data_IF_653921026654
#
_entry.id   IF_653921026654
#
_cell.length_a   1.000
_cell.length_b   1.000
_cell.length_c   1.000
_cell.angle_alpha   90.00
_cell.angle_beta   90.00
_cell.angle_gamma   90.00
#
_symmetry.space_group_name_H-M   'P 1'
#
loop_
_entity.id
_entity.type
_entity.pdbx_description
1 polymer ?
#
# COMPACT_ATOMS: atom_id res chain seq x y z
N UNK A 1 -20.67 -15.12 -33.92
CA UNK A 1 -19.37 -15.91 -34.93
C UNK A 1 -18.69 -17.09 -33.96
N UNK A 2 -18.76 -18.10 -34.98
CA UNK A 2 -17.87 -19.17 -34.06
C UNK A 2 -17.09 -19.34 -33.41
N UNK A 3 -16.59 -19.61 -32.56
CA UNK A 3 -16.09 -19.88 -31.08
C UNK A 3 -14.73 -20.28 -31.52
N UNK A 4 -13.83 -19.75 -31.15
CA UNK A 4 -12.03 -20.50 -31.77
C UNK A 4 -11.82 -21.64 -31.38
N UNK A 5 -12.63 -21.64 -29.85
CA UNK A 5 -12.49 -23.44 -29.65
C UNK A 5 -13.50 -24.35 -30.12
N UNK A 6 -14.33 -24.22 -30.92
CA UNK A 6 -15.43 -24.91 -31.51
C UNK A 6 -14.53 -25.75 -32.80
N UNK A 7 -14.30 -27.52 -31.89
CA UNK A 7 -13.87 -28.17 -32.98
C UNK A 7 -15.04 -29.67 -32.92
N UNK A 8 -15.00 -29.69 -31.71
CA UNK A 8 -15.74 -31.82 -31.17
C UNK A 8 -17.50 -30.99 -31.30
N UNK A 9 -17.48 -29.42 -30.47
CA UNK A 9 -18.59 -29.32 -30.34
C UNK A 9 -18.99 -28.18 -31.70
N UNK A 10 -20.47 -28.10 -32.21
CA UNK A 10 -20.68 -26.65 -32.86
C UNK A 10 -20.51 -25.21 -32.13
N UNK A 11 -20.52 -25.33 -31.48
CA UNK A 11 -19.78 -23.84 -30.92
C UNK A 11 -20.87 -22.77 -30.41
N UNK A 12 -21.83 -23.83 -30.65
CA UNK A 12 -23.52 -23.00 -29.95
C UNK A 12 -23.73 -23.46 -28.46
N UNK A 13 -23.84 -21.98 -28.00
CA UNK A 13 -24.08 -22.27 -26.47
C UNK A 13 -25.25 -21.18 -26.54
N UNK A 14 -26.14 -21.21 -24.97
CA UNK A 14 -27.10 -20.75 -25.00
C UNK A 14 -26.05 -19.13 -24.14
N UNK A 15 -26.98 -17.77 -24.42
CA UNK A 15 -26.62 -16.33 -24.48
C UNK A 15 -26.04 -15.91 -22.93
N UNK A 16 -27.09 -16.78 -22.02
CA UNK A 16 -26.58 -16.66 -20.41
C UNK A 16 -25.64 -17.32 -20.20
N UNK A 17 -24.89 -18.24 -20.58
CA UNK A 17 -23.87 -19.18 -20.29
C UNK A 17 -22.89 -18.53 -20.74
N UNK A 18 -22.77 -17.37 -22.41
CA UNK A 18 -21.88 -16.65 -22.91
C UNK A 18 -21.43 -15.83 -21.86
N UNK A 19 -22.29 -14.74 -21.59
CA UNK A 19 -22.33 -13.53 -20.49
C UNK A 19 -21.65 -13.96 -18.96
N UNK A 20 -22.14 -15.09 -18.92
CA UNK A 20 -21.93 -15.76 -17.22
C UNK A 20 -20.50 -16.23 -17.52
N UNK A 21 -19.66 -16.67 -18.53
CA UNK A 21 -18.17 -16.89 -18.79
C UNK A 21 -17.44 -16.29 -19.39
N UNK A 22 -17.99 -15.05 -19.54
CA UNK A 22 -16.88 -13.79 -20.11
C UNK A 22 -16.32 -13.00 -19.17
N UNK A 23 -15.21 -12.76 -19.74
CA UNK A 23 -14.38 -12.02 -18.54
C UNK A 23 -13.80 -10.54 -19.39
N UNK A 24 -13.83 -10.44 -20.31
CA UNK A 24 -13.67 -8.94 -21.29
C UNK A 24 -14.18 -7.77 -20.54
N UNK A 25 -15.01 -7.65 -19.49
CA UNK A 25 -15.29 -7.17 -18.89
C UNK A 25 -14.56 -6.42 -17.61
N UNK A 26 -13.77 -7.02 -16.86
CA UNK A 26 -12.69 -6.42 -16.32
C UNK A 26 -11.19 -7.44 -16.86
N UNK A 27 -10.88 -8.21 -17.70
CA UNK A 27 -9.41 -8.34 -17.84
C UNK A 27 -8.90 -7.47 -19.10
N UNK A 28 -9.89 -6.25 -19.53
CA UNK A 28 -9.97 -5.86 -21.31
C UNK A 28 -8.79 -4.63 -20.80
N UNK A 29 -8.70 -4.89 -19.55
CA UNK A 29 -7.84 -3.71 -18.72
C UNK A 29 -6.02 -4.34 -18.94
N UNK A 30 -6.03 -5.50 -19.22
CA UNK A 30 -4.54 -6.25 -19.77
C UNK A 30 -4.10 -6.21 -21.22
N UNK A 31 -4.76 -5.86 -22.21
CA UNK A 31 -4.86 -5.80 -23.45
C UNK A 31 -2.98 -5.44 -23.98
N UNK A 32 -2.76 -4.45 -23.05
CA UNK A 32 -1.35 -4.03 -23.36
C UNK A 32 -0.35 -5.76 -22.96
N UNK A 33 -0.68 -5.92 -22.35
CA UNK A 33 0.28 -7.22 -21.27
C UNK A 33 0.23 -8.44 -22.40
N UNK A 34 -1.07 -8.66 -22.75
CA UNK A 34 -1.31 -9.30 -24.01
C UNK A 34 -0.85 -9.46 -25.59
N UNK A 35 -0.48 -7.70 -25.59
CA UNK A 35 -0.22 -7.37 -26.65
C UNK A 35 1.33 -7.93 -26.98
N UNK A 36 1.93 -7.19 -25.44
CA UNK A 36 3.58 -6.88 -25.49
C UNK A 36 3.88 -8.85 -25.49
N UNK A 37 3.50 -9.51 -24.43
CA UNK A 37 3.25 -11.27 -24.39
C UNK A 37 3.58 -11.96 -25.87
N UNK A 38 2.71 -11.51 -26.34
CA UNK A 38 2.22 -11.81 -27.81
C UNK A 38 3.44 -11.53 -28.68
N UNK A 39 4.14 -10.11 -28.91
CA UNK A 39 4.62 -10.05 -29.51
C UNK A 39 6.40 -10.53 -29.41
N UNK A 40 6.62 -10.79 -28.32
CA UNK A 40 7.54 -11.27 -27.60
C UNK A 40 7.17 -13.09 -28.09
N UNK A 41 6.44 -13.61 -27.91
CA UNK A 41 6.06 -14.81 -28.54
C UNK A 41 6.35 -15.28 -30.01
N UNK A 42 5.76 -14.53 -30.68
CA UNK A 42 5.90 -14.26 -32.20
C UNK A 42 7.69 -14.34 -32.55
N UNK A 43 8.64 -13.02 -31.72
CA UNK A 43 9.48 -13.37 -31.79
C UNK A 43 10.60 -14.80 -31.30
N UNK A 44 10.20 -15.43 -30.58
CA UNK A 44 10.57 -16.35 -29.85
C UNK A 44 10.44 -17.72 -31.39
N UNK A 45 9.09 -17.39 -31.80
CA UNK A 45 8.84 -18.96 -32.49
C UNK A 45 9.80 -18.59 -34.03
N UNK A 46 10.30 -17.49 -34.49
CA UNK A 46 10.82 -17.30 -35.54
C UNK A 46 12.37 -17.54 -34.86
N UNK A 47 12.82 -17.29 -33.84
CA UNK A 47 13.78 -17.71 -33.47
C UNK A 47 14.49 -19.13 -33.36
N UNK A 48 13.27 -19.52 -33.19
CA UNK A 48 13.36 -21.31 -33.11
C UNK A 48 12.70 -21.56 -34.51
N UNK A 49 12.84 -21.08 -35.28
CA UNK A 49 12.25 -22.02 -36.59
C UNK A 49 11.17 -22.53 -36.85
N UNK A 50 10.28 -21.98 -35.50
CA UNK A 50 8.62 -22.93 -35.73
C UNK A 50 7.90 -22.15 -36.60
N UNK A 51 7.86 -20.99 -36.92
CA UNK A 51 7.57 -19.82 -38.23
C UNK A 51 8.52 -19.02 -38.66
N UNK A 52 8.37 -18.62 -40.06
CA UNK A 52 9.20 -17.98 -40.90
C UNK A 52 9.43 -16.57 -39.90
N UNK A 53 10.70 -15.56 -40.24
CA UNK A 53 11.11 -14.68 -39.83
C UNK A 53 9.97 -13.33 -40.81
N UNK A 54 9.54 -13.75 -42.07
CA UNK A 54 8.29 -12.91 -42.10
C UNK A 54 7.11 -12.73 -41.61
N UNK A 55 6.82 -14.04 -41.02
CA UNK A 55 5.19 -14.35 -40.45
C UNK A 55 5.16 -13.72 -38.88
N UNK A 56 6.60 -13.50 -38.40
CA UNK A 56 6.74 -12.85 -36.80
C UNK A 56 6.61 -11.34 -37.19
N UNK A 57 7.46 -10.90 -38.19
CA UNK A 57 7.73 -9.30 -38.26
C UNK A 57 6.21 -8.97 -38.80
N UNK A 58 5.52 -9.59 -39.55
CA UNK A 58 4.16 -9.49 -40.09
C UNK A 58 3.05 -9.01 -38.31
N UNK A 59 3.21 -10.22 -37.87
CA UNK A 59 2.88 -10.36 -35.92
C UNK A 59 2.70 -9.69 -35.75
N UNK A 60 4.02 -9.03 -35.56
CA UNK A 60 4.76 -8.35 -34.60
C UNK A 60 4.16 -6.60 -34.64
N UNK A 61 3.93 -6.50 -36.44
CA UNK A 61 3.50 -5.49 -36.92
C UNK A 61 1.93 -5.17 -36.84
N UNK A 62 1.13 -6.48 -36.89
CA UNK A 62 -0.01 -6.13 -36.88
C UNK A 62 -0.37 -5.95 -35.32
N UNK A 63 0.12 -6.57 -34.10
CA UNK A 63 0.35 -6.47 -33.05
C UNK A 63 0.57 -5.38 -32.48
N UNK A 64 1.59 -4.24 -32.83
CA UNK A 64 1.69 -3.20 -32.41
C UNK A 64 0.81 -1.86 -33.34
N UNK A 65 0.36 -2.45 -34.49
CA UNK A 65 -0.64 -1.91 -34.73
C UNK A 65 -2.07 -1.66 -34.44
N UNK A 66 -2.35 -2.84 -33.98
CA UNK A 66 -3.90 -3.53 -32.65
C UNK A 66 -3.32 -2.35 -31.47
N UNK A 67 -2.34 -2.23 -30.79
CA UNK A 67 -2.02 -1.88 -29.37
C UNK A 67 -2.21 0.22 -29.88
N UNK A 68 -1.45 0.44 -31.16
CA UNK A 68 -1.78 2.00 -31.03
C UNK A 68 -2.96 2.40 -31.16
N UNK A 69 -3.36 1.86 -32.59
CA UNK A 69 -5.06 1.70 -32.72
C UNK A 69 -6.28 1.81 -31.09
N UNK A 70 -5.60 1.00 -30.24
CA UNK A 70 -6.78 1.05 -28.80
C UNK A 70 -6.19 2.28 -28.32
N UNK A 71 -4.94 2.33 -28.07
CA UNK A 71 -4.27 3.35 -27.32
C UNK A 71 -4.70 4.96 -28.05
N UNK A 72 -4.73 5.14 -29.19
CA UNK A 72 -5.58 6.43 -29.69
C UNK A 72 -6.60 6.36 -29.69
N UNK A 73 -7.74 5.83 -29.11
CA UNK A 73 -9.47 5.05 -29.37
C UNK A 73 -9.94 5.02 -30.76
N UNK A 74 -8.99 4.88 -31.64
CA UNK A 74 -9.39 4.05 -33.05
C UNK A 74 -9.35 3.26 -33.37
N UNK A 75 -9.67 2.25 -32.57
CA UNK A 75 -10.06 0.69 -32.14
C UNK A 75 -10.67 0.61 -30.88
N UNK A 76 -12.18 0.66 -30.65
CA UNK A 76 -12.65 -0.19 -29.57
C UNK A 76 -12.61 -1.68 -29.60
N UNK A 77 -12.43 -1.78 -28.40
CA UNK A 77 -12.29 -3.42 -27.26
C UNK A 77 -14.42 -3.96 -27.71
N UNK A 78 -14.09 -5.33 -28.41
CA UNK A 78 -15.68 -5.30 -28.59
C UNK A 78 -16.23 -6.64 -27.32
N UNK A 79 -17.06 -6.22 -26.90
CA UNK A 79 -17.14 -6.32 -25.33
C UNK A 79 -18.26 -7.35 -25.73
N UNK A 80 -18.43 -7.99 -26.91
CA UNK A 80 -19.33 -9.54 -26.68
C UNK A 80 -18.33 -10.52 -27.16
N UNK A 81 -16.75 -10.64 -26.88
CA UNK A 81 -15.58 -11.56 -26.69
C UNK A 81 -15.58 -11.82 -25.24
N UNK A 82 -15.47 -13.11 -25.52
CA UNK A 82 -15.24 -14.12 -24.17
C UNK A 82 -14.43 -12.97 -23.26
N UNK A 83 -12.92 -12.84 -23.93
CA UNK A 83 -11.80 -12.61 -23.24
C UNK A 83 -11.46 -11.51 -24.12
N UNK A 84 -10.20 -10.79 -23.27
CA UNK A 84 -9.24 -9.96 -24.15
C UNK A 84 -8.36 -10.90 -24.96
N UNK A 85 -8.05 -11.42 -24.75
CA UNK A 85 -6.98 -12.47 -25.56
C UNK A 85 -7.83 -13.41 -27.10
N UNK A 86 -8.78 -13.21 -26.50
CA UNK A 86 -9.75 -13.80 -27.83
C UNK A 86 -9.93 -12.30 -28.51
N UNK A 87 -10.04 -11.11 -28.06
CA UNK A 87 -10.66 -10.08 -29.09
C UNK A 87 -9.12 -9.72 -29.80
N UNK A 88 -7.88 -9.63 -29.48
CA UNK A 88 -6.84 -9.48 -29.88
C UNK A 88 -6.41 -10.32 -30.80
N UNK A 89 -6.55 -11.80 -30.67
CA UNK A 89 -6.58 -12.59 -31.72
C UNK A 89 -7.32 -12.22 -32.98
N UNK A 90 -8.48 -12.35 -32.38
CA UNK A 90 -10.08 -12.12 -33.87
C UNK A 90 -9.25 -10.97 -34.19
N UNK A 91 -8.83 -9.30 -34.05
CA UNK A 91 -8.90 -8.58 -34.62
C UNK A 91 -7.27 -8.84 -35.67
N UNK A 92 -6.56 -9.74 -34.83
CA UNK A 92 -5.21 -9.81 -35.69
C UNK A 92 -5.71 -10.90 -37.00
N UNK A 93 -6.63 -11.73 -36.74
CA UNK A 93 -6.82 -12.76 -37.33
C UNK A 93 -7.54 -12.04 -38.89
N UNK A 94 -8.28 -10.99 -38.80
CA UNK A 94 -9.07 -10.38 -39.17
C UNK A 94 -8.07 -9.62 -40.28
N UNK A 95 -7.23 -8.99 -39.63
CA UNK A 95 -5.78 -7.92 -40.48
C UNK A 95 -5.10 -8.75 -41.54
N UNK A 96 -4.33 -9.97 -41.02
CA UNK A 96 -3.26 -10.68 -41.06
C UNK A 96 -3.92 -12.00 -41.86
N UNK A 97 -5.26 -12.62 -41.94
CA UNK A 97 -5.49 -13.56 -42.65
C UNK A 97 -5.09 -15.07 -41.92
N UNK A 98 -4.68 -15.77 -42.52
CA UNK A 98 -3.87 -16.98 -41.75
C UNK A 98 -2.63 -16.76 -41.42
N UNK A 99 -1.64 -16.03 -41.49
CA UNK A 99 -0.61 -15.41 -40.49
C UNK A 99 -1.30 -15.03 -39.04
N UNK A 100 -2.18 -14.43 -38.81
CA UNK A 100 -2.69 -14.19 -37.55
C UNK A 100 -2.91 -15.76 -36.81
N UNK A 101 -3.19 -16.66 -37.50
CA UNK A 101 -3.61 -17.85 -36.94
C UNK A 101 -2.04 -18.79 -36.44
N UNK A 102 -1.24 -17.96 -36.71
CA UNK A 102 -0.21 -19.22 -36.47
C UNK A 102 0.58 -17.93 -35.08
N UNK A 103 0.10 -17.16 -34.65
CA UNK A 103 0.52 -17.07 -33.40
C UNK A 103 -0.05 -17.91 -31.71
N UNK A 104 -0.67 -18.28 -32.20
CA UNK A 104 -1.00 -19.44 -31.29
C UNK A 104 -0.90 -20.75 -31.05
N UNK A 105 0.88 -20.79 -31.78
CA UNK A 105 1.37 -22.17 -32.03
C UNK A 105 2.17 -22.45 -30.61
N UNK A 106 2.36 -23.74 -29.69
CA UNK A 106 3.27 -23.50 -28.81
C UNK A 106 2.54 -22.94 -27.47
N UNK A 107 1.48 -22.36 -28.17
CA UNK A 107 0.50 -22.15 -26.62
C UNK A 107 -0.60 -22.22 -26.12
N UNK A 108 -0.64 -21.80 -24.91
CA UNK A 108 -2.14 -22.14 -23.97
C UNK A 108 -2.93 -20.65 -23.93
N UNK A 109 -4.22 -20.89 -23.56
CA UNK A 109 -4.89 -19.85 -22.67
C UNK A 109 -4.54 -19.61 -21.21
N UNK A 110 -3.85 -20.90 -20.61
CA UNK A 110 -3.75 -21.07 -19.83
C UNK A 110 -2.40 -20.14 -19.06
N UNK A 111 -0.82 -20.51 -20.13
CA UNK A 111 0.12 -20.03 -19.61
C UNK A 111 -0.11 -18.32 -20.24
N UNK A 112 -0.69 -18.00 -21.20
CA UNK A 112 -0.99 -16.40 -21.60
C UNK A 112 -1.79 -15.69 -20.47
N UNK A 113 -2.87 -16.53 -19.46
CA UNK A 113 -3.17 -15.70 -18.69
C UNK A 113 -2.56 -15.71 -16.93
N UNK A 114 -1.75 -16.42 -17.28
CA UNK A 114 -1.19 -15.99 -16.12
C UNK A 114 0.21 -15.18 -16.38
N UNK A 115 0.56 -15.59 -17.50
CA UNK A 115 2.00 -14.54 -18.31
C UNK A 115 0.82 -12.77 -17.88
N UNK A 116 0.17 -12.66 -18.40
CA UNK A 116 -0.17 -10.94 -18.28
C UNK A 116 -0.60 -10.64 -16.89
N UNK A 117 -1.33 -11.70 -16.37
CA UNK A 117 -1.49 -11.11 -14.75
C UNK A 117 -0.25 -10.51 -14.08
N UNK A 118 0.64 -11.58 -14.12
CA UNK A 118 1.98 -10.97 -13.76
C UNK A 118 2.50 -10.14 -14.31
N UNK A 119 2.59 -9.65 -15.65
CA UNK A 119 2.90 -8.70 -16.50
C UNK A 119 2.09 -7.60 -15.63
N UNK A 120 0.93 -6.99 -15.77
CA UNK A 120 -0.07 -6.29 -14.75
C UNK A 120 0.12 -5.80 -13.20
N UNK A 121 0.04 -6.96 -12.63
CA UNK A 121 0.33 -6.77 -11.21
C UNK A 121 1.87 -5.88 -11.07
N UNK A 122 3.02 -6.76 -11.50
CA UNK A 122 4.41 -6.38 -11.44
C UNK A 122 4.19 -4.61 -11.80
N UNK A 123 3.55 -3.94 -13.12
CA UNK A 123 3.22 -2.66 -13.22
C UNK A 123 2.52 -1.90 -12.18
N UNK A 124 1.41 -2.77 -11.73
CA UNK A 124 0.62 -2.35 -10.73
C UNK A 124 1.55 -1.85 -8.95
N UNK A 125 2.44 -3.04 -8.71
CA UNK A 125 3.44 -2.81 -7.51
C UNK A 125 4.23 -1.75 -7.66
N UNK A 126 4.91 -1.52 -8.89
CA UNK A 126 5.79 -0.54 -9.06
C UNK A 126 4.83 0.70 -9.11
N UNK A 127 3.88 1.08 -9.50
CA UNK A 127 3.01 2.45 -9.49
C UNK A 127 2.47 2.38 -7.65
N UNK A 128 2.42 1.51 -7.23
CA UNK A 128 1.40 1.56 -5.58
C UNK A 128 3.23 1.59 -4.52
N UNK A 129 4.30 1.27 -5.28
CA UNK A 129 5.34 1.77 -4.64
C UNK A 129 5.72 3.01 -4.31
N UNK A 130 5.52 3.68 -5.71
CA UNK A 130 5.75 5.16 -6.10
C UNK A 130 5.05 5.54 -4.67
N UNK A 131 3.87 5.44 -5.20
CA UNK A 131 2.79 6.34 -4.25
C UNK A 131 2.63 6.02 -3.12
N UNK A 132 3.55 5.19 -2.41
CA UNK A 132 3.65 4.90 -1.35
C UNK A 132 5.07 5.49 -0.70
N UNK A 133 6.12 5.71 -1.90
CA UNK A 133 7.05 6.54 -1.61
C UNK A 133 6.28 8.22 -1.26
N UNK A 134 5.85 8.61 -2.23
CA UNK A 134 4.87 9.73 -2.49
C UNK A 134 4.75 10.17 -0.85
N UNK A 135 4.12 9.13 -0.13
CA UNK A 135 3.29 9.61 1.10
C UNK A 135 4.41 9.61 1.80
N UNK A 136 5.53 8.88 1.82
CA UNK A 136 6.22 8.43 3.03
C UNK A 136 7.14 9.79 3.23
N UNK A 137 7.31 10.63 1.71
CA UNK A 137 7.82 11.81 1.48
C UNK A 137 7.01 12.87 2.25
N UNK A 138 5.89 12.84 2.22
CA UNK A 138 4.94 13.71 2.94
C UNK A 138 5.04 13.71 4.14
N UNK A 139 5.04 12.58 5.20
CA UNK A 139 4.86 12.03 6.31
C UNK A 139 6.15 12.65 7.02
N UNK A 140 7.46 12.46 6.18
CA UNK A 140 8.56 12.91 6.91
C UNK A 140 8.63 14.27 6.87
N UNK A 141 8.40 14.91 5.66
CA UNK A 141 8.37 16.53 5.58
C UNK A 141 7.83 17.34 6.59
N UNK A 142 6.87 16.51 6.92
CA UNK A 142 5.34 16.95 8.18
C UNK A 142 6.61 16.93 9.12
N UNK A 143 7.23 15.69 9.73
CA UNK A 143 7.76 15.14 10.41
C UNK A 143 8.89 16.67 10.75
N UNK A 144 9.49 16.87 9.75
CA UNK A 144 10.81 17.46 9.89
C UNK A 144 10.16 19.19 10.44
N UNK A 145 9.18 19.60 9.64
CA UNK A 145 8.38 20.31 10.20
C UNK A 145 7.98 20.82 11.41
N UNK A 146 7.59 19.61 12.28
CA UNK A 146 7.27 19.96 13.65
C UNK A 146 8.16 19.05 14.68
N UNK A 147 9.59 18.63 14.47
CA UNK A 147 9.91 17.48 14.60
C UNK A 147 9.99 18.08 16.61
N UNK A 148 10.38 19.53 16.76
CA UNK A 148 10.08 20.31 17.86
C UNK A 148 8.88 20.67 18.35
N UNK A 149 7.64 20.21 18.02
CA UNK A 149 6.67 20.56 18.62
C UNK A 149 6.04 19.46 19.62
N UNK A 150 6.18 20.29 20.63
CA UNK A 150 5.73 19.06 21.63
C UNK A 150 3.98 19.00 21.93
N UNK A 151 3.35 17.15 21.83
CA UNK A 151 2.50 17.09 21.85
C UNK A 151 2.29 15.48 23.87
N UNK A 152 1.33 15.63 23.86
CA UNK A 152 1.09 14.14 24.52
C UNK A 152 0.98 13.09 23.75
N UNK A 153 1.99 11.79 24.13
CA UNK A 153 2.26 10.65 23.93
C UNK A 153 0.93 9.93 24.77
N UNK A 154 0.38 9.21 23.63
CA UNK A 154 -1.07 8.63 24.65
C UNK A 154 -0.66 6.46 24.61
N UNK A 155 -1.10 6.17 25.79
CA UNK A 155 -1.32 5.19 26.04
C UNK A 155 -2.81 4.53 26.36
N UNK A 156 -3.42 3.81 25.82
CA UNK A 156 -5.12 3.13 26.27
C UNK A 156 -5.79 5.01 26.05
N UNK A 157 -5.37 5.47 25.15
CA UNK A 157 -6.03 7.10 24.92
C UNK A 157 -6.02 8.17 26.14
N UNK A 158 -4.95 7.49 27.02
CA UNK A 158 -4.42 8.01 27.93
C UNK A 158 -3.28 8.94 28.15
N UNK A 159 -3.03 10.06 28.42
CA UNK A 159 -1.51 11.41 28.18
C UNK A 159 -0.65 10.12 29.34
N UNK A 160 0.57 10.26 28.42
CA UNK A 160 1.30 9.22 29.49
C UNK A 160 2.85 9.79 29.56
N UNK A 161 3.70 10.21 28.34
CA UNK A 161 4.40 10.91 28.08
C UNK A 161 4.82 12.06 27.39
N UNK A 162 5.95 13.21 27.45
CA UNK A 162 6.03 14.17 26.60
C UNK A 162 6.82 13.81 25.12
N UNK A 163 5.99 13.63 24.00
CA UNK A 163 6.87 13.44 22.75
C UNK A 163 7.02 14.49 22.15
N UNK A 164 7.26 14.71 20.61
CA UNK A 164 7.24 15.43 19.64
C UNK A 164 5.93 15.14 18.53
N UNK A 165 5.46 15.95 17.88
CA UNK A 165 4.82 15.51 16.53
C UNK A 165 5.06 14.96 15.58
N UNK A 166 6.83 15.30 15.63
CA UNK A 166 7.55 14.75 14.15
C UNK A 166 7.91 13.59 14.92
N UNK A 167 8.52 13.29 16.23
CA UNK A 167 8.49 11.09 16.47
C UNK A 167 7.46 11.14 16.05
N UNK A 168 5.72 11.12 16.23
CA UNK A 168 5.16 10.94 16.14
C UNK A 168 4.55 9.55 14.70
N UNK A 169 4.69 11.08 13.68
CA UNK A 169 4.62 11.29 12.48
C UNK A 169 5.93 10.22 11.89
N UNK A 170 7.14 9.98 12.52
CA UNK A 170 8.23 9.27 12.13
C UNK A 170 7.62 8.02 12.58
N UNK A 171 6.70 7.40 13.40
CA UNK A 171 6.01 5.99 13.35
C UNK A 171 5.64 5.66 12.58
N UNK A 172 4.26 6.10 11.75
CA UNK A 172 3.84 5.99 10.53
C UNK A 172 5.05 6.40 9.19
N UNK A 173 5.90 6.45 9.10
CA UNK A 173 7.21 6.57 8.03
C UNK A 173 7.65 5.19 8.45
N UNK A 174 7.59 4.85 9.38
CA UNK A 174 8.63 3.28 9.48
C UNK A 174 7.58 2.03 9.75
N UNK A 175 6.25 1.99 9.53
CA UNK A 175 5.48 1.34 9.09
C UNK A 175 5.43 1.55 7.73
N UNK A 176 5.36 2.59 6.64
CA UNK A 176 5.54 2.14 5.55
C UNK A 176 6.51 2.13 4.38
N UNK A 177 7.37 2.10 5.41
CA UNK A 177 8.70 1.42 4.91
C UNK A 177 8.92 0.16 5.18
N UNK A 178 8.23 -0.81 6.07
CA UNK A 178 7.94 -2.05 6.03
C UNK A 178 7.12 -2.57 4.67
N UNK A 179 6.10 -1.66 4.63
CA UNK A 179 4.88 -2.06 3.61
C UNK A 179 5.76 -2.07 1.94
N UNK A 180 6.77 -0.86 1.77
CA UNK A 180 7.18 -0.88 0.43
C UNK A 180 8.46 -2.26 0.29
N UNK A 181 8.42 -2.74 1.49
CA UNK A 181 9.64 -3.75 1.50
C UNK A 181 8.95 -5.56 1.38
N UNK A 182 7.39 -5.10 1.88
CA UNK A 182 6.79 -6.14 1.50
C UNK A 182 6.46 -6.44 0.01
N UNK A 183 6.01 -5.12 -0.64
CA UNK A 183 5.47 -5.04 -2.26
C UNK A 183 6.92 -5.25 -2.66
N UNK A 184 8.25 -5.08 -2.49
CA UNK A 184 9.01 -5.16 -3.47
C UNK A 184 9.75 -7.10 -3.25
N UNK A 185 9.30 -7.42 -2.17
CA UNK A 185 9.59 -8.79 -1.62
C UNK A 185 8.17 -9.57 -2.45
N UNK A 186 7.18 -9.51 -2.80
CA UNK A 186 6.26 -10.17 -3.69
C UNK A 186 6.55 -9.77 -4.99
N UNK A 187 6.81 -8.82 -5.38
CA UNK A 187 7.47 -8.28 -6.11
C UNK A 187 8.34 -9.53 -7.51
N UNK A 188 9.77 -9.42 -6.33
CA UNK A 188 10.37 -10.45 -6.57
C UNK A 188 10.09 -11.66 -6.94
N UNK A 189 9.64 -12.26 -6.07
CA UNK A 189 9.01 -13.63 -6.10
C UNK A 189 7.91 -13.94 -7.05
N UNK A 190 6.83 -13.26 -7.53
CA UNK A 190 6.45 -13.30 -8.68
C UNK A 190 6.89 -12.98 -10.07
N UNK A 191 8.63 -12.35 -10.12
CA UNK A 191 8.79 -12.19 -11.18
C UNK A 191 9.61 -13.09 -11.93
N UNK A 192 8.91 -14.10 -12.17
CA UNK A 192 9.64 -15.56 -12.92
C UNK A 192 8.26 -16.25 -13.90
N UNK A 193 8.40 -16.09 -15.39
CA UNK A 193 7.80 -16.45 -16.35
C UNK A 193 7.27 -18.13 -16.42
N UNK A 194 5.65 -17.94 -16.68
CA UNK A 194 4.69 -18.76 -17.06
C UNK A 194 4.82 -19.40 -18.52
N UNK A 195 5.07 -18.70 -19.22
CA UNK A 195 4.79 -18.80 -20.95
C UNK A 195 5.68 -20.31 -21.27
N UNK A 196 4.98 -20.75 -21.97
CA UNK A 196 5.59 -22.19 -22.28
C UNK A 196 5.22 -23.31 -21.12
N UNK A 197 4.65 -22.95 -20.41
CA UNK A 197 4.20 -24.29 -19.38
C UNK A 197 2.53 -24.79 -20.73
N UNK A 198 2.05 -23.96 -21.32
CA UNK A 198 1.22 -24.12 -22.14
C UNK A 198 -0.23 -24.86 -21.19
N UNK A 199 -0.69 -25.85 -21.34
CA UNK A 199 -1.85 -26.11 -20.24
C UNK A 199 -1.53 -26.71 -19.15
N UNK A 200 -0.41 -27.24 -18.67
CA UNK A 200 -0.04 -27.85 -17.40
C UNK A 200 0.79 -28.76 -18.09
N UNK A 201 1.52 -29.11 -19.10
CA UNK A 201 2.58 -30.09 -19.25
C UNK A 201 3.92 -29.88 -20.32
N UNK A 202 3.68 -28.41 -20.32
CA UNK A 202 4.97 -28.07 -21.47
C UNK A 202 4.20 -28.12 -22.95
N UNK A 203 4.78 -28.40 -23.90
CA UNK A 203 5.28 -28.39 -25.63
C UNK A 203 6.51 -29.30 -26.19
N UNK A 204 5.63 -30.13 -27.00
CA UNK A 204 6.82 -30.50 -27.94
C UNK A 204 7.54 -29.48 -28.77
N UNK A 205 7.21 -28.74 -28.77
CA UNK A 205 8.01 -27.52 -29.45
C UNK A 205 9.35 -26.88 -29.21
N UNK A 206 10.40 -26.99 -29.85
CA UNK A 206 11.62 -26.12 -29.53
C UNK A 206 11.38 -25.38 -28.84
N UNK A 207 10.67 -24.57 -27.77
CA UNK A 207 10.76 -23.22 -27.66
C UNK A 207 11.65 -22.49 -26.78
N UNK A 208 12.78 -21.46 -26.86
CA UNK A 208 12.85 -20.68 -25.81
C UNK A 208 12.48 -19.74 -24.40
N UNK A 209 12.01 -20.33 -23.77
CA UNK A 209 11.37 -19.90 -22.75
C UNK A 209 11.95 -19.20 -21.60
N UNK A 210 13.40 -19.23 -22.01
CA UNK A 210 14.45 -18.39 -21.05
C UNK A 210 14.73 -16.57 -22.31
N UNK A 211 14.83 -16.92 -23.47
CA UNK A 211 14.50 -16.05 -24.56
C UNK A 211 13.18 -14.71 -23.79
N UNK A 212 12.16 -15.47 -24.00
CA UNK A 212 10.69 -14.81 -23.96
C UNK A 212 10.68 -14.54 -22.05
N UNK A 213 11.13 -14.97 -21.38
CA UNK A 213 11.53 -14.58 -19.67
C UNK A 213 12.34 -13.32 -20.09
N UNK A 214 13.34 -13.25 -20.45
CA UNK A 214 14.39 -12.22 -20.58
C UNK A 214 13.92 -11.01 -21.46
N UNK A 215 13.12 -10.87 -22.24
CA UNK A 215 12.43 -10.02 -23.26
C UNK A 215 11.47 -9.21 -22.46
N UNK A 216 10.89 -10.07 -21.49
CA UNK A 216 9.88 -9.37 -20.78
C UNK A 216 10.05 -8.88 -20.01
N UNK A 217 11.73 -9.27 -19.01
CA UNK A 217 12.17 -8.33 -17.72
C UNK A 217 11.79 -9.09 -16.77
N UNK A 218 11.66 -10.81 -16.78
CA UNK A 218 11.40 -11.86 -15.72
C UNK A 218 12.85 -11.92 -15.47
N UNK A 219 13.07 -12.26 -14.40
CA UNK A 219 14.41 -13.03 -13.67
C UNK A 219 14.28 -14.07 -13.91
N UNK A 220 13.51 -15.08 -14.72
CA UNK A 220 13.37 -16.40 -15.13
C UNK A 220 11.96 -17.21 -14.85
N UNK A 221 12.13 -18.51 -15.30
CA UNK A 221 10.86 -19.09 -15.81
C UNK A 221 10.17 -19.87 -14.75
N UNK A 222 9.32 -20.25 -14.80
CA UNK A 222 8.96 -21.15 -13.83
C UNK A 222 9.38 -22.41 -14.24
N UNK A 223 9.76 -23.14 -12.75
CA UNK A 223 10.64 -24.33 -13.38
C UNK A 223 9.32 -25.77 -13.28
N UNK A 224 8.37 -25.53 -12.98
CA UNK A 224 7.42 -26.64 -13.34
C UNK A 224 5.87 -26.04 -13.94
N UNK A 225 6.05 -26.76 -15.11
CA UNK A 225 4.78 -26.24 -16.20
C UNK A 225 3.19 -26.07 -15.30
N UNK A 226 2.84 -27.24 -14.51
CA UNK A 226 1.67 -27.58 -14.09
C UNK A 226 1.71 -26.32 -12.83
N UNK A 227 2.86 -26.10 -12.17
CA UNK A 227 2.46 -24.96 -10.68
C UNK A 227 2.60 -23.67 -11.69
N UNK A 228 3.66 -23.43 -13.02
CA UNK A 228 3.43 -22.13 -13.30
C UNK A 228 1.80 -21.49 -14.09
N UNK A 229 1.17 -22.37 -14.64
CA UNK A 229 -0.40 -22.28 -15.12
C UNK A 229 -1.22 -22.13 -13.35
N UNK A 230 -1.13 -22.51 -12.77
CA UNK A 230 -1.98 -23.12 -11.08
C UNK A 230 -1.70 -21.79 -10.53
N UNK A 231 -0.31 -21.49 -10.36
CA UNK A 231 0.16 -20.40 -9.32
C UNK A 231 -0.29 -18.80 -9.83
N UNK A 232 -1.39 -18.75 -8.06
CA UNK A 232 -1.77 -17.54 -7.67
C UNK A 232 -1.36 -16.59 -6.73
N UNK A 233 -0.31 -17.35 -5.61
CA UNK A 233 0.37 -16.96 -4.81
C UNK A 233 0.90 -15.39 -4.93
N UNK A 234 1.36 -15.38 -5.66
CA UNK A 234 1.71 -13.75 -6.18
C UNK A 234 0.52 -13.25 -5.96
N UNK A 235 -1.07 -13.00 -6.18
CA UNK A 235 -1.99 -12.65 -6.08
C UNK A 235 -2.48 -12.22 -4.47
N UNK A 236 -2.47 -13.60 -4.16
CA UNK A 236 -2.68 -13.53 -2.33
C UNK A 236 -1.70 -12.82 -1.48
N UNK A 237 -0.30 -12.74 -2.15
CA UNK A 237 0.75 -11.93 -1.36
C UNK A 237 0.51 -10.56 -1.46
N UNK A 238 0.39 -9.97 -2.50
CA UNK A 238 0.02 -8.63 -3.13
C UNK A 238 -1.26 -8.29 -2.42
N UNK A 239 -2.27 -8.70 -2.35
CA UNK A 239 -3.24 -8.47 -1.88
C UNK A 239 -3.03 -8.75 -0.17
N UNK A 240 -2.34 -9.26 0.53
CA UNK A 240 -1.41 -9.32 2.21
C UNK A 240 -1.21 -7.92 2.16
N UNK A 241 -0.42 -7.94 1.79
CA UNK A 241 0.87 -6.92 1.02
C UNK A 241 0.40 -5.72 1.47
N UNK A 242 -1.13 -5.25 0.74
CA UNK A 242 -2.09 -4.30 0.37
C UNK A 242 -2.84 -4.30 1.71
N UNK A 243 -3.40 -5.04 2.48
CA UNK A 243 -4.02 -5.18 3.57
C UNK A 243 -3.22 -5.28 4.76
N UNK A 244 -2.35 -5.21 5.04
CA UNK A 244 -1.21 -4.55 5.78
C UNK A 244 -1.06 -3.34 5.96
N UNK A 245 -1.07 -2.50 4.29
CA UNK A 245 -0.85 -1.00 4.01
C UNK A 245 -1.83 -0.32 4.43
N UNK A 246 -3.36 -0.85 4.38
CA UNK A 246 -4.72 -0.83 4.40
C UNK A 246 -4.89 -0.30 6.05
N UNK A 247 -4.17 -1.36 6.59
CA UNK A 247 -4.30 -1.22 7.81
C UNK A 247 -3.43 -0.24 8.66
N UNK A 248 -2.21 -0.10 8.23
CA UNK A 248 -1.95 1.32 8.72
C UNK A 248 -1.97 2.70 8.14
N UNK A 249 -2.42 2.70 7.15
CA UNK A 249 -3.62 4.04 6.59
C UNK A 249 -4.71 4.10 7.62
N UNK A 250 -5.40 2.91 7.72
CA UNK A 250 -6.68 2.85 8.65
C UNK A 250 -6.20 3.96 10.12
N UNK A 251 -5.07 3.10 10.82
CA UNK A 251 -4.95 3.42 12.22
C UNK A 251 -4.66 5.14 12.14
N UNK A 252 -3.36 5.32 11.00
CA UNK A 252 -3.14 7.10 10.68
C UNK A 252 -4.65 7.57 10.85
N UNK A 253 -5.69 7.30 9.89
CA UNK A 253 -6.65 7.87 9.89
C UNK A 253 -7.92 8.21 11.06
N UNK A 254 -7.44 7.28 11.41
CA UNK A 254 -8.07 7.02 13.14
C UNK A 254 -7.78 7.78 13.76
N UNK A 255 -6.35 8.45 14.12
CA UNK A 255 -5.59 9.37 14.38
C UNK A 255 -5.78 10.68 14.37
N UNK A 256 -5.64 11.35 12.97
CA UNK A 256 -6.54 12.28 12.55
C UNK A 256 -7.81 12.54 12.61
N UNK A 257 -8.92 11.80 12.52
CA UNK A 257 -9.80 11.96 13.20
C UNK A 257 -10.17 12.56 14.53
N UNK A 258 -9.38 11.43 15.41
CA UNK A 258 -9.06 12.41 16.36
C UNK A 258 -8.77 13.81 16.69
N UNK A 259 -7.70 13.53 15.91
CA UNK A 259 -6.71 15.23 16.09
C UNK A 259 -7.76 16.28 15.47
N UNK A 260 -8.40 15.98 14.92
CA UNK A 260 -9.24 16.93 13.83
C UNK A 260 -10.60 17.42 14.55
N UNK A 261 -11.27 16.77 15.65
CA UNK A 261 -11.79 17.10 16.13
C UNK A 261 -11.95 17.99 17.07
N UNK A 262 -13.73 18.50 17.56
CA UNK A 262 -13.17 19.75 18.26
C UNK A 262 -12.89 19.61 19.75
N UNK A 263 -12.83 18.43 20.44
CA UNK A 263 -12.20 17.76 21.85
C UNK A 263 -10.97 17.58 21.53
N UNK A 264 -10.00 17.86 20.86
CA UNK A 264 -8.30 17.65 20.04
C UNK A 264 -7.83 18.85 19.89
N UNK A 265 -8.14 19.02 18.39
CA UNK A 265 -7.94 20.19 17.65
C UNK A 265 -6.84 20.70 17.63
N UNK A 266 -6.07 18.98 17.80
CA UNK A 266 -4.29 18.94 17.60
C UNK A 266 -4.30 19.17 15.91
N UNK A 267 -4.89 19.36 15.11
CA UNK A 267 -4.55 19.16 13.53
C UNK A 267 -5.53 20.05 12.55
N UNK A 268 -5.47 20.69 11.79
CA UNK A 268 -6.33 21.01 10.51
C UNK A 268 -6.29 20.74 9.41
N UNK A 269 -7.26 19.69 8.68
CA UNK A 269 -7.33 19.79 7.60
C UNK A 269 -7.30 20.81 6.40
N UNK A 270 -6.48 20.90 5.49
CA UNK A 270 -6.88 21.34 4.35
C UNK A 270 -8.75 21.65 3.52
N UNK A 271 -9.36 22.42 3.45
CA UNK A 271 -10.15 22.85 2.74
C UNK A 271 -10.30 21.68 1.40
N UNK A 272 -9.22 21.33 1.18
CA UNK A 272 -9.43 20.65 -0.06
C UNK A 272 -9.80 19.21 0.10
N UNK A 273 -9.44 18.56 1.41
CA UNK A 273 -9.74 17.18 1.33
C UNK A 273 -10.69 17.33 2.76
N UNK A 274 -11.39 18.28 3.13
CA UNK A 274 -12.63 17.86 4.25
C UNK A 274 -13.65 18.26 3.01
N UNK A 275 -15.37 18.36 4.18
CA UNK A 275 -16.45 18.57 3.49
C UNK A 275 -17.09 19.49 4.44
N UNK A 276 -17.73 20.32 4.01
CA UNK A 276 -18.79 20.92 5.23
C UNK A 276 -20.15 20.50 5.55
N UNK A 277 -20.78 21.21 6.16
CA UNK A 277 -22.19 20.49 6.11
C UNK A 277 -23.37 21.66 5.63
N UNK A 278 -24.34 21.35 5.29
CA UNK A 278 -25.52 21.80 3.68
C UNK A 278 -26.54 23.01 5.14
N UNK A 279 -26.00 22.37 6.21
CA UNK A 279 -27.01 23.12 7.10
C UNK A 279 -26.57 23.59 8.38
N UNK A 280 -25.34 23.15 8.72
CA UNK A 280 -24.27 23.56 9.54
C UNK A 280 -23.04 24.71 9.66
N UNK A 281 -22.87 25.68 9.49
CA UNK A 281 -21.87 26.46 8.89
C UNK A 281 -20.30 26.32 9.51
N UNK A 282 -20.35 25.61 10.58
CA UNK A 282 -19.31 25.47 11.63
C UNK A 282 -18.43 24.20 11.05
N UNK A 283 -19.52 23.26 10.21
CA UNK A 283 -18.68 22.05 10.59
C UNK A 283 -17.56 21.42 9.10
N UNK A 284 -17.05 21.04 9.62
CA UNK A 284 -15.97 20.64 9.16
C UNK A 284 -15.53 19.12 8.77
N UNK A 285 -15.92 18.47 8.12
CA UNK A 285 -15.58 17.02 8.28
C UNK A 285 -14.18 16.45 7.17
N UNK A 286 -13.42 15.45 8.62
CA UNK A 286 -12.28 14.78 7.96
C UNK A 286 -13.00 13.67 7.44
N UNK A 287 -13.44 13.69 6.08
CA UNK A 287 -14.30 12.71 5.27
C UNK A 287 -13.15 11.64 4.27
N UNK A 288 -12.26 12.29 4.10
CA UNK A 288 -11.32 11.24 3.82
C UNK A 288 -11.06 10.60 4.47
N UNK A 289 -10.32 11.19 5.52
CA UNK A 289 -9.47 10.14 6.37
C UNK A 289 -10.41 8.39 7.07
N UNK A 290 -12.05 9.26 6.95
CA UNK A 290 -13.28 8.50 7.24
C UNK A 290 -13.15 7.38 6.48
N UNK A 291 -13.19 7.76 4.78
CA UNK A 291 -13.41 7.01 3.72
C UNK A 291 -12.14 6.29 4.18
N UNK A 292 -11.04 6.31 3.54
CA UNK A 292 -9.76 5.10 3.78
C UNK A 292 -9.89 3.99 4.98
N UNK A 293 -10.30 4.78 6.10
CA UNK A 293 -10.86 3.47 7.23
C UNK A 293 -11.73 2.72 6.80
N UNK A 294 -13.30 3.33 6.06
CA UNK A 294 -13.94 2.58 5.48
C UNK A 294 -13.69 1.63 4.79
N UNK A 295 -12.44 1.96 3.51
CA UNK A 295 -12.19 1.62 2.31
C UNK A 295 -10.85 0.06 2.61
N UNK A 296 -10.63 -0.23 3.65
CA UNK A 296 -9.82 -0.61 4.83
C UNK A 296 -10.48 -2.38 4.93
N UNK A 297 -12.16 -1.97 4.86
CA UNK A 297 -12.58 -3.22 5.06
C UNK A 297 -12.91 -3.49 3.89
N UNK A 298 -13.03 -3.13 2.91
CA UNK A 298 -12.94 -3.68 1.46
C UNK A 298 -11.68 -4.48 0.86
N UNK A 299 -10.68 -3.81 1.01
CA UNK A 299 -9.62 -4.60 0.74
C UNK A 299 -9.63 -5.89 1.46
N UNK A 300 -10.06 -6.02 3.19
CA UNK A 300 -9.86 -7.02 3.59
C UNK A 300 -10.96 -8.75 3.43
N UNK A 301 -11.92 -7.75 2.85
CA UNK A 301 -13.25 -8.39 1.84
C UNK A 301 -12.57 -9.36 0.42
N UNK A 302 -11.99 -8.27 -0.43
CA UNK A 302 -11.42 -8.77 -1.61
C UNK A 302 -10.36 -10.22 -0.96
N UNK A 303 -9.23 -9.95 -0.37
CA UNK A 303 -8.31 -10.72 0.30
C UNK A 303 -9.16 -12.25 0.74
N UNK A 304 -10.36 -11.87 1.15
CA UNK A 304 -10.70 -13.22 2.34
C UNK A 304 -11.50 -14.12 0.51
N UNK A 305 -12.03 -13.13 -0.08
CA UNK A 305 -12.52 -13.60 -1.05
C UNK A 305 -11.72 -14.51 -2.14
N UNK A 306 -10.52 -13.83 -2.57
CA UNK A 306 -9.29 -14.32 -3.35
C UNK A 306 -9.18 -15.64 -2.58
N UNK A 307 -8.64 -15.85 -1.39
CA UNK A 307 -8.37 -17.10 -0.34
C UNK A 307 -9.03 -17.88 -0.49
N UNK A 308 -10.60 -17.61 -0.11
CA UNK A 308 -11.53 -18.70 -0.43
C UNK A 308 -11.89 -19.25 -1.74
N UNK A 309 -11.53 -18.51 -2.55
CA UNK A 309 -11.87 -18.84 -4.57
C UNK A 309 -10.62 -20.35 -4.37
N UNK A 310 -9.29 -19.87 -3.99
CA UNK A 310 -8.26 -20.83 -4.24
C UNK A 310 -7.92 -22.05 -3.21
N UNK A 311 -8.45 -22.01 -2.04
CA UNK A 311 -8.73 -23.04 -0.96
C UNK A 311 -9.36 -24.58 -1.50
N UNK A 312 -8.65 -25.33 -2.19
CA UNK A 312 -9.09 -26.77 -2.37
C UNK A 312 -9.32 -26.58 -4.16
N UNK A 313 -8.84 -25.86 -5.30
CA UNK A 313 -8.62 -26.21 -5.88
C UNK A 313 -7.84 -26.92 -6.30
N UNK A 314 -8.31 -28.17 -7.39
CA UNK A 314 -6.94 -29.09 -8.21
C UNK A 314 -6.14 -28.49 -8.69
N UNK A 315 -4.74 -28.96 -8.96
CA UNK A 315 -3.22 -28.34 -9.95
C UNK A 315 -3.89 -27.83 -11.21
N UNK A 316 -3.51 -27.00 -11.66
CA UNK A 316 -3.65 -26.78 -13.36
C UNK A 316 -4.92 -25.36 -13.23
N UNK A 317 -5.46 -25.33 -14.37
CA UNK A 317 -6.15 -24.12 -14.42
C UNK A 317 -7.94 -24.33 -13.98
N UNK A 318 -8.17 -23.97 -13.08
CA UNK A 318 -9.57 -24.36 -13.22
C UNK A 318 -10.59 -22.80 -13.01
N UNK A 319 -11.99 -22.69 -14.11
CA UNK A 319 -12.50 -21.22 -14.23
C UNK A 319 -12.94 -21.03 -12.91
N UNK A 320 -12.61 -21.71 -11.99
CA UNK A 320 -12.62 -20.70 -10.47
C UNK A 320 -11.37 -19.43 -10.78
N UNK A 321 -10.22 -19.85 -11.15
CA UNK A 321 -9.49 -18.90 -11.33
C UNK A 321 -9.88 -17.56 -12.08
N UNK A 322 -10.97 -17.20 -12.40
CA UNK A 322 -11.32 -16.10 -13.53
C UNK A 322 -11.20 -15.13 -12.48
N UNK A 323 -12.30 -15.94 -11.29
CA UNK A 323 -12.50 -14.70 -10.12
C UNK A 323 -10.91 -14.30 -9.25
N UNK A 324 -10.16 -14.58 -9.79
CA UNK A 324 -8.56 -13.62 -9.19
C UNK A 324 -8.81 -12.65 -9.00
N UNK A 325 -9.49 -12.26 -10.51
CA UNK A 325 -8.70 -10.84 -11.25
C UNK A 325 -9.87 -9.39 -10.44
N UNK A 326 -10.87 -9.63 -10.59
CA UNK A 326 -11.74 -8.67 -10.00
C UNK A 326 -11.87 -7.89 -8.53
N UNK A 327 -11.51 -9.02 -7.30
CA UNK A 327 -10.98 -8.87 -6.11
C UNK A 327 -9.38 -7.95 -6.21
N UNK A 328 -8.70 -8.57 -7.24
CA UNK A 328 -7.38 -8.19 -7.11
C UNK A 328 -6.91 -6.84 -7.85
N UNK A 329 -7.66 -6.36 -8.65
CA UNK A 329 -8.00 -5.48 -9.76
C UNK A 329 -8.55 -4.53 -8.48
N UNK A 330 -9.80 -4.65 -7.80
CA UNK A 330 -10.41 -3.93 -6.98
C UNK A 330 -9.40 -3.64 -5.64
N UNK A 331 -8.79 -4.17 -5.06
CA UNK A 331 -7.87 -3.93 -4.47
C UNK A 331 -6.56 -2.85 -4.40
N UNK A 332 -6.04 -3.41 -5.63
CA UNK A 332 -5.42 -2.53 -6.57
C UNK A 332 -5.68 -0.98 -6.52
N UNK A 333 -6.81 -1.12 -7.12
CA UNK A 333 -7.22 0.61 -7.30
C UNK A 333 -7.75 1.00 -6.06
N UNK A 334 -8.19 0.40 -5.29
CA UNK A 334 -8.43 1.03 -3.84
C UNK A 334 -7.28 1.81 -2.88
N UNK A 335 -6.28 0.60 -2.73
CA UNK A 335 -5.16 1.48 -2.60
C UNK A 335 -4.51 2.20 -3.13
N UNK A 336 -4.40 2.48 -4.71
CA UNK A 336 -3.77 3.51 -4.98
C UNK A 336 -4.29 5.14 -5.11
N UNK A 337 -5.93 4.90 -4.95
CA UNK A 337 -6.51 5.60 -4.68
C UNK A 337 -6.08 6.58 -3.09
N UNK A 338 -5.96 5.95 -2.38
CA UNK A 338 -5.75 6.10 -1.21
C UNK A 338 -4.79 6.48 -0.69
N UNK A 339 -3.52 6.02 -1.21
CA UNK A 339 -2.53 6.72 -1.32
C UNK A 339 -1.90 7.94 -1.92
N UNK A 340 -2.79 8.55 -2.73
CA UNK A 340 -2.94 9.91 -3.49
C UNK A 340 -3.82 10.50 -2.93
N UNK A 341 -4.58 10.34 -2.14
CA UNK A 341 -5.77 11.44 -1.36
C UNK A 341 -4.74 11.47 0.23
N UNK A 342 -3.95 10.01 0.67
CA UNK A 342 -3.73 10.85 1.77
C UNK A 342 -2.68 11.59 1.73
N UNK A 343 -1.90 11.21 1.01
CA UNK A 343 -0.54 11.96 0.55
C UNK A 343 -0.42 13.26 0.24
N UNK A 344 -1.76 13.50 -0.07
CA UNK A 344 -2.00 14.93 -0.50
C UNK A 344 -2.91 15.55 1.12
N UNK A 345 -3.49 15.21 1.61
CA UNK A 345 -3.80 15.26 2.47
C UNK A 345 -3.32 15.51 3.90
N UNK A 346 -1.80 14.94 3.85
CA UNK A 346 -0.73 14.97 5.24
C UNK A 346 -0.05 16.05 5.00
N UNK A 347 0.46 16.19 3.10
CA UNK A 347 1.04 17.61 2.96
C UNK A 347 0.42 18.70 3.09
N UNK A 348 -0.76 18.55 3.29
CA UNK A 348 -1.58 19.99 3.74
C UNK A 348 -1.92 20.13 4.94
N UNK A 349 -2.04 19.10 5.86
CA UNK A 349 -2.49 19.70 7.05
C UNK A 349 -1.27 20.40 8.04
N UNK A 350 -2.43 21.19 8.89
CA UNK A 350 -1.45 21.98 9.72
C UNK A 350 -1.73 21.81 11.02
N UNK A 351 -0.65 21.26 11.86
CA UNK A 351 -0.72 21.41 13.01
C UNK A 351 -1.36 22.48 14.30
N UNK A 352 -1.82 22.68 15.25
CA UNK A 352 -2.14 23.26 16.41
C UNK A 352 -1.09 23.11 17.53
N UNK A 353 -0.10 23.89 17.52
CA UNK A 353 1.17 23.43 18.61
C UNK A 353 0.69 23.74 19.93
N UNK A 354 0.13 25.50 19.41
CA UNK A 354 -0.59 25.70 21.22
C UNK A 354 -1.44 24.71 21.95
N UNK A 355 -2.11 23.97 21.14
CA UNK A 355 -3.25 22.92 21.58
C UNK A 355 -2.67 21.86 22.56
N UNK A 356 -2.11 21.62 21.33
CA UNK A 356 -0.70 20.72 22.10
C UNK A 356 0.25 20.40 22.60
N UNK A 357 0.94 21.35 22.78
CA UNK A 357 1.86 22.19 24.00
C UNK A 357 0.87 21.82 25.33
N UNK A 358 -0.23 22.68 25.33
CA UNK A 358 -1.49 23.04 26.56
C UNK A 358 -2.22 21.77 26.81
N UNK A 359 -2.53 20.67 26.16
CA UNK A 359 -2.66 19.20 26.37
C UNK A 359 -1.88 18.45 27.19
N UNK A 360 -0.54 18.94 26.51
CA UNK A 360 0.71 17.99 27.32
C UNK A 360 0.85 18.44 28.74
N UNK A 361 0.67 20.03 29.51
CA UNK A 361 0.69 20.36 30.17
C UNK A 361 0.01 19.81 31.35
N UNK A 362 -1.78 20.53 31.17
CA UNK A 362 -2.64 19.67 31.88
C UNK A 362 -3.07 18.21 31.80
N UNK A 363 -1.74 17.04 31.37
CA UNK A 363 -1.93 16.16 31.27
C UNK A 363 -0.70 15.69 32.37
N UNK A 364 0.03 16.01 33.04
CA UNK A 364 0.76 16.23 34.20
C UNK A 364 1.90 14.79 33.71
N UNK A 365 2.20 15.24 32.12
CA UNK A 365 3.17 14.09 31.83
C UNK A 365 5.07 13.90 31.77
N UNK A 366 5.22 14.73 32.74
CA UNK A 366 5.93 15.09 33.28
C UNK A 366 6.31 14.45 34.37
N UNK A 367 5.52 13.85 35.29
CA UNK A 367 5.57 13.11 36.88
C UNK A 367 6.24 12.56 36.81
N UNK A 368 6.80 11.37 35.35
CA UNK A 368 7.86 10.61 35.88
C UNK A 368 9.27 11.25 35.93
N UNK A 369 9.61 13.03 35.02
CA UNK A 369 10.31 13.15 34.80
C UNK A 369 10.68 13.98 36.54
N UNK A 370 9.42 14.21 37.07
CA UNK A 370 9.37 15.17 38.19
C UNK A 370 10.50 13.59 39.27
N UNK A 371 9.70 12.68 39.18
CA UNK A 371 9.84 11.42 40.23
C UNK A 371 11.59 11.14 39.80
N UNK A 372 12.06 10.62 38.55
CA UNK A 372 13.28 10.31 37.94
C UNK A 372 14.66 11.87 38.64
N UNK A 373 13.81 13.01 38.82
CA UNK A 373 14.57 13.86 39.53
C UNK A 373 15.03 13.58 40.98
N UNK A 374 13.88 13.19 41.44
CA UNK A 374 14.54 12.87 43.22
C UNK A 374 15.03 11.53 42.98
N UNK A 375 15.14 10.48 42.03
CA UNK A 375 15.89 9.25 41.99
C UNK A 375 17.81 9.98 41.64
N UNK A 376 17.83 10.29 40.83
CA UNK A 376 19.11 10.93 40.38
C UNK A 376 19.63 11.54 41.72
N UNK A 377 18.76 12.63 42.97
CA UNK A 377 18.96 13.19 43.92
C UNK A 377 19.01 12.01 45.81
N UNK A 378 19.03 10.84 44.80
CA UNK A 378 19.57 9.43 46.03
C UNK A 378 18.08 9.00 46.40
N UNK A 379 17.37 9.54 46.24
CA UNK A 379 15.88 8.91 46.82
C UNK A 379 15.07 7.33 46.17
N UNK A 380 14.70 6.55 47.09
CA UNK A 380 14.01 5.72 46.17
C UNK A 380 13.17 5.71 45.46
N UNK A 381 13.34 4.86 44.02
CA UNK A 381 12.22 5.13 43.18
C UNK A 381 11.21 5.00 43.90
N UNK A 382 10.50 3.82 44.45
CA UNK A 382 9.37 4.19 45.28
C UNK A 382 8.46 5.08 45.82
N UNK A 383 9.57 5.73 46.53
CA UNK A 383 9.28 6.64 47.73
C UNK A 383 9.53 8.22 46.44
N UNK A 384 10.03 8.52 45.84
CA UNK A 384 9.93 9.68 44.31
C UNK A 384 8.31 9.43 43.58
N UNK A 385 8.24 7.94 43.58
CA UNK A 385 6.81 7.99 42.31
C UNK A 385 5.72 8.11 43.40
N UNK A 386 5.75 7.73 44.68
CA UNK A 386 4.35 8.46 45.98
C UNK A 386 4.32 9.86 45.90
N UNK A 387 5.68 10.44 46.23
CA UNK A 387 5.67 11.94 46.29
C UNK A 387 5.28 12.66 45.01
N UNK A 388 5.40 12.50 43.74
CA UNK A 388 5.10 12.56 42.19
C UNK A 388 3.83 12.73 42.27
N UNK A 389 3.19 11.38 42.84
CA UNK A 389 1.88 10.94 43.05
C UNK A 389 0.90 12.12 43.46
N UNK A 390 1.14 12.65 45.07
CA UNK A 390 0.49 13.42 45.56
C UNK A 390 0.57 14.72 45.47
N UNK A 391 2.08 15.08 44.44
CA UNK A 391 1.69 16.58 44.11
C UNK A 391 0.91 16.77 42.95
N UNK A 392 0.81 15.36 42.21
CA UNK A 392 0.12 15.68 40.91
C UNK A 392 -1.60 15.58 41.20
N UNK A 393 -2.07 14.79 42.88
CA UNK A 393 -3.18 14.93 43.27
C UNK A 393 -3.49 16.54 43.73
N UNK A 394 -2.56 17.47 44.37
CA UNK A 394 -2.46 18.49 44.92
C UNK A 394 -2.67 19.49 43.24
N UNK A 395 -2.04 18.94 42.29
CA UNK A 395 -2.47 20.10 41.35
C UNK A 395 -4.04 19.96 40.50
N UNK A 396 -3.83 18.60 40.56
CA UNK A 396 -5.42 18.47 40.22
C UNK A 396 -6.72 19.55 41.49
N UNK A 397 -6.66 19.10 41.91
CA UNK A 397 -7.42 19.96 43.09
C UNK A 397 -7.24 21.73 43.59
N UNK A 398 -5.96 22.49 43.44
CA UNK A 398 -5.80 23.69 42.81
C UNK A 398 -6.07 23.84 41.64
N UNK A 399 -6.41 23.12 40.44
CA UNK A 399 -6.63 23.67 38.91
C UNK A 399 -5.44 23.87 38.49
N UNK A 400 -4.13 23.78 38.83
CA UNK A 400 -3.06 24.24 38.39
C UNK A 400 -2.21 23.00 38.08
N UNK A 401 -0.71 23.01 37.28
CA UNK A 401 0.07 22.41 36.89
C UNK A 401 0.88 22.49 37.60
N UNK A 402 1.84 21.29 37.68
CA UNK A 402 3.76 21.09 38.02
C UNK A 402 4.43 22.44 38.05
N UNK A 403 4.40 22.90 36.90
CA UNK A 403 5.64 23.84 36.42
C UNK A 403 5.40 25.30 36.82
N UNK A 404 3.47 25.13 37.87
CA UNK A 404 3.43 27.01 38.26
C UNK A 404 3.07 26.59 39.81
N UNK A 405 3.53 25.61 40.39
CA UNK A 405 3.78 25.02 41.84
C UNK A 405 5.04 26.03 42.23
N UNK A 406 4.80 26.67 43.36
CA UNK A 406 6.31 27.54 44.01
C UNK A 406 6.86 26.58 44.82
N UNK A 407 8.71 26.71 44.88
CA UNK A 407 9.03 25.66 44.97
C UNK A 407 8.74 25.21 46.85
N UNK A 408 8.47 26.38 47.46
CA UNK A 408 8.46 26.14 48.73
C UNK A 408 7.24 25.10 49.04
N UNK A 409 5.88 24.85 47.81
CA UNK A 409 5.31 23.64 48.25
C UNK A 409 5.95 22.64 48.11
N UNK A 410 6.65 22.28 47.27
CA UNK A 410 7.71 21.05 46.83
C UNK A 410 8.31 20.78 47.87
N UNK A 411 9.36 21.88 48.61
CA UNK A 411 9.91 21.43 49.84
C UNK A 411 9.23 21.20 51.15
N UNK A 412 7.67 20.67 51.14
CA UNK A 412 6.34 20.28 52.20
C UNK A 412 6.59 18.72 51.87
N UNK A 413 7.17 18.10 50.92
CA UNK A 413 7.31 17.09 50.62
C UNK A 413 9.02 16.43 50.67
N UNK A 414 9.26 17.36 50.18
CA UNK A 414 11.14 16.50 50.04
C UNK A 414 12.59 17.88 50.57
N UNK A 415 12.97 17.26 51.12
CA UNK A 415 13.91 18.42 51.33
C UNK A 415 15.03 18.31 50.30
N UNK A 416 15.19 17.31 49.34
CA UNK A 416 15.60 17.02 47.92
C UNK A 416 15.25 17.91 47.03
N UNK A 417 14.33 18.41 46.94
CA UNK A 417 14.00 19.61 45.85
C UNK A 417 14.75 20.92 45.77
N UNK A 418 15.01 21.83 45.09
CA UNK A 418 15.97 22.65 44.63
C UNK A 418 15.52 23.35 43.37
N UNK A 419 15.61 24.12 43.35
CA UNK A 419 15.29 25.65 41.85
C UNK A 419 15.49 24.67 40.55
N UNK A 420 16.89 23.98 40.56
CA UNK A 420 17.01 22.81 39.11
C UNK A 420 15.59 21.82 39.12
N UNK A 421 14.56 21.69 40.12
CA UNK A 421 13.77 20.98 39.68
C UNK A 421 12.90 21.46 38.03
N UNK A 422 12.46 22.70 38.17
CA UNK A 422 11.94 23.60 37.29
C UNK A 422 12.45 22.96 35.80
N UNK A 423 14.15 22.89 35.71
CA UNK A 423 14.61 23.03 34.69
C UNK A 423 14.49 20.82 34.18
N UNK A 424 14.23 20.42 34.93
CA UNK A 424 13.99 18.51 35.59
C UNK A 424 12.55 18.82 34.79
N UNK A 425 11.73 19.57 35.03
CA UNK A 425 9.89 18.94 34.94
C UNK A 425 9.73 20.03 33.36
N UNK A 426 10.51 20.60 32.78
CA UNK A 426 9.94 21.14 31.42
C UNK A 426 9.65 21.09 30.47
N UNK A 427 8.83 20.38 29.29
CA UNK A 427 8.59 19.76 28.76
C UNK A 427 9.38 19.57 27.70
N UNK A 428 9.78 20.96 27.14
CA UNK A 428 11.24 20.73 25.93
C UNK A 428 11.99 19.75 26.16
N UNK A 429 13.07 20.18 28.19
CA UNK A 429 13.70 19.22 28.59
C UNK A 429 13.08 17.93 28.60
N UNK A 430 12.11 17.50 29.02
CA UNK A 430 12.11 16.34 29.67
C UNK A 430 12.16 15.55 27.95
N UNK A 431 11.73 16.35 26.90
CA UNK A 431 12.27 15.73 25.67
C UNK A 431 13.09 15.58 25.25
N UNK A 432 13.93 16.55 25.39
CA UNK A 432 15.58 16.72 24.66
C UNK A 432 16.44 15.42 25.32
N UNK A 433 15.84 15.52 26.57
CA UNK A 433 17.01 14.37 27.46
C UNK A 433 16.54 12.84 27.02
N UNK A 434 15.62 12.71 26.31
CA UNK A 434 15.26 11.29 25.47
C UNK A 434 16.02 10.96 24.11
N UNK A 435 17.64 10.72 24.15
CA UNK A 435 18.36 10.89 23.29
C UNK A 435 18.41 9.23 23.03
N UNK A 436 18.32 8.40 24.09
CA UNK A 436 17.92 6.68 23.44
C UNK A 436 17.64 7.07 21.84
N UNK A 437 18.10 5.63 21.69
CA UNK A 437 18.39 5.38 20.00
C UNK A 437 16.81 4.99 19.76
N UNK A 438 16.34 6.19 19.04
CA UNK A 438 14.65 5.73 18.13
C UNK A 438 13.70 6.62 19.86
N UNK A 439 14.72 7.76 20.38
CA UNK A 439 13.77 8.50 21.24
C UNK A 439 12.76 9.68 20.68
N UNK A 440 12.37 10.17 21.60
CA UNK A 440 11.59 11.39 21.07
C UNK A 440 12.62 13.00 20.96
N UNK A 441 13.46 12.95 21.72
CA UNK A 441 14.61 14.21 21.22
C UNK A 441 14.39 14.47 19.56
N UNK A 442 14.87 16.11 19.54
CA UNK A 442 14.71 16.62 18.36
C UNK A 442 16.09 15.95 17.59
N UNK A 443 17.03 15.66 18.44
CA UNK A 443 18.17 14.97 17.76
C UNK A 443 17.67 13.31 16.94
N UNK A 444 17.40 12.87 18.05
CA UNK A 444 16.86 11.14 17.80
C UNK A 444 15.86 11.45 16.60
N UNK A 445 14.50 12.39 16.57
CA UNK A 445 13.59 12.44 15.25
C UNK A 445 14.44 13.16 14.24
N UNK A 446 15.57 13.58 14.35
CA UNK A 446 16.49 14.18 12.94
C UNK A 446 17.03 12.91 12.29
N UNK A 447 17.78 12.36 13.04
CA UNK A 447 18.06 11.07 12.32
C UNK A 447 17.36 9.51 11.72
N UNK A 448 16.24 9.90 12.13
CA UNK A 448 15.26 8.96 11.80
C UNK A 448 14.64 9.62 10.42
N UNK A 449 14.71 11.05 10.52
CA UNK A 449 14.22 11.53 9.35
C UNK A 449 15.27 11.67 8.20
N UNK A 450 16.70 11.59 8.30
CA UNK A 450 17.55 11.37 7.56
C UNK A 450 17.86 9.71 7.44
N UNK A 451 17.56 8.48 8.25
CA UNK A 451 17.40 7.50 7.45
C UNK A 451 15.95 7.17 6.93
N UNK A 452 15.45 7.46 6.95
CA UNK A 452 13.88 7.37 5.82
C UNK A 452 14.26 8.25 4.60
N UNK A 453 14.78 9.58 4.62
CA UNK A 453 15.19 10.12 3.46
C UNK A 453 15.94 9.28 2.51
N UNK A 454 17.35 8.15 3.49
CA UNK A 454 18.02 7.58 2.65
C UNK A 454 17.65 6.48 1.95
N UNK A 455 16.49 5.81 2.94
CA UNK A 455 16.14 4.71 2.56
C UNK A 455 15.27 4.80 0.87
N UNK A 456 14.89 5.93 0.58
CA UNK A 456 14.33 6.33 -0.38
C UNK A 456 14.35 6.94 -1.67
N UNK A 457 16.11 6.68 -0.98
CA UNK A 457 16.93 6.94 -2.52
C UNK A 457 17.06 5.40 -3.64
N UNK A 458 17.11 5.57 -4.71
CA UNK A 458 17.05 5.12 -5.42
C UNK A 458 18.41 3.67 -5.24
#
# INVERSE_FOLDING_TARGET
MAKMWAGRTDGVTEQIADDFNSSIHFDSRMYRQDIQGSMTHAAMLAKQGIISQDDADTLIDGLAGILADLDNGKLAIDMSCEDIHMFVEQVLTQRLGDVGKRLHTARSRNDQVALDIRLYLRGEIDEISALTKTLIAAVTDKAEEYKAAIMPGYTHLQRAQPITFGHHLMAYAMMLLRDLERLFDCRKRMNHSPIGCCALAGTTYPIDREYEAFQQGFDGVCLNSLDGVSDRDFCAELMSAIAILMMHLSRFSEEIILWSSWEFKFVELSDAYTTGSSIMPQKKNPDMAELVRGKTGRVYGDLMALLTTLKGLPLAYNKDMQEDKESVFDAVDTVKMCLQVFAGMIATLNANTTNMKRAAQTGFINATDLADYLVKKGMPFRSAYKISGQLVALCISKGTVLEELPLETYLQYSDLFDADLFDAIDLVKCVEKRISQGGTSVASVEAQIKFVKESLKP
#
